data_IF_027602623468
#
_entry.id   IF_027602623468
#
_cell.length_a   1.000
_cell.length_b   1.000
_cell.length_c   1.000
_cell.angle_alpha   90.00
_cell.angle_beta   90.00
_cell.angle_gamma   90.00
#
_symmetry.space_group_name_H-M   'P 1'
#
loop_
_entity.id
_entity.type
_entity.pdbx_description
1 polymer ?
#
# COMPACT_ATOMS: atom_id res chain seq x y z
N UNK A 1 -37.72 -25.49 9.91
CA UNK A 1 -36.68 -24.10 9.98
C UNK A 1 -35.26 -24.94 9.63
N UNK A 2 -34.80 -24.62 8.57
CA UNK A 2 -33.39 -25.27 8.06
C UNK A 2 -32.23 -24.38 9.07
N UNK A 3 -31.76 -24.92 10.34
CA UNK A 3 -30.97 -23.93 11.07
C UNK A 3 -29.46 -24.64 9.86
N UNK A 4 -28.78 -23.64 9.34
CA UNK A 4 -27.76 -24.22 8.40
C UNK A 4 -26.26 -23.02 9.41
N UNK A 5 -25.45 -24.30 10.12
CA UNK A 5 -24.71 -23.51 10.63
C UNK A 5 -23.91 -22.88 9.92
N UNK A 6 -22.86 -21.72 10.40
CA UNK A 6 -22.26 -20.48 9.91
C UNK A 6 -21.30 -20.62 8.69
N UNK A 7 -21.78 -20.78 7.46
CA UNK A 7 -21.68 -20.56 5.78
C UNK A 7 -20.75 -19.57 5.87
N UNK A 8 -19.92 -19.64 4.87
CA UNK A 8 -18.93 -18.79 4.43
C UNK A 8 -19.24 -18.31 3.17
N UNK A 9 -19.09 -17.11 2.33
CA UNK A 9 -19.69 -16.86 1.13
C UNK A 9 -19.61 -17.65 0.48
N UNK A 10 -18.55 -18.51 -0.35
CA UNK A 10 -18.43 -19.56 -0.99
C UNK A 10 -19.45 -20.68 -0.63
N UNK A 11 -19.70 -21.16 -0.02
CA UNK A 11 -20.45 -22.34 0.62
C UNK A 11 -21.66 -21.89 0.74
N UNK A 12 -22.46 -20.79 0.75
CA UNK A 12 -23.56 -20.23 0.66
C UNK A 12 -23.96 -20.34 -1.52
N UNK A 13 -23.04 -19.91 -1.71
CA UNK A 13 -23.36 -19.52 -3.01
C UNK A 13 -23.57 -20.58 -3.64
N UNK A 14 -22.47 -21.80 -3.77
CA UNK A 14 -22.35 -23.06 -4.05
C UNK A 14 -23.90 -23.85 -3.32
N UNK A 15 -24.44 -23.90 -2.36
CA UNK A 15 -25.76 -24.38 -1.97
C UNK A 15 -26.51 -24.20 -2.91
N UNK A 16 -26.94 -22.38 -2.94
CA UNK A 16 -27.50 -22.02 -4.22
C UNK A 16 -27.12 -22.59 -5.54
N UNK A 17 -26.29 -22.86 -6.11
CA UNK A 17 -25.84 -23.48 -7.59
C UNK A 17 -25.97 -25.10 -7.45
N UNK A 18 -26.60 -25.77 -6.36
CA UNK A 18 -26.90 -26.93 -6.31
C UNK A 18 -28.29 -27.06 -6.31
N UNK A 19 -28.72 -26.05 -5.55
CA UNK A 19 -30.72 -25.93 -5.58
C UNK A 19 -31.08 -25.27 -6.81
N UNK A 20 -30.62 -24.49 -7.80
CA UNK A 20 -30.83 -24.34 -8.91
C UNK A 20 -30.69 -25.39 -9.94
N UNK A 21 -29.10 -26.14 -10.06
CA UNK A 21 -28.98 -27.52 -10.26
C UNK A 21 -29.64 -28.52 -9.69
N UNK A 22 -30.46 -28.62 -9.23
CA UNK A 22 -31.62 -30.22 -8.89
C UNK A 22 -32.78 -29.75 -9.29
N UNK A 23 -33.02 -28.07 -9.11
CA UNK A 23 -34.81 -28.16 -9.69
C UNK A 23 -34.43 -28.06 -11.33
N UNK A 24 -33.21 -27.80 -12.07
CA UNK A 24 -33.45 -27.49 -13.30
C UNK A 24 -33.38 -29.46 -13.81
N UNK A 25 -32.86 -30.69 -13.30
CA UNK A 25 -32.94 -31.71 -13.85
C UNK A 25 -34.45 -32.55 -12.54
N UNK A 26 -34.59 -32.10 -11.85
CA UNK A 26 -36.03 -32.76 -11.36
C UNK A 26 -37.39 -32.13 -11.28
N UNK A 27 -37.07 -30.88 -11.72
CA UNK A 27 -38.75 -30.26 -11.80
C UNK A 27 -38.36 -28.91 -12.60
N UNK A 28 -37.49 -29.45 -14.20
CA UNK A 28 -37.70 -27.90 -15.00
C UNK A 28 -39.13 -26.68 -15.20
N UNK A 29 -40.33 -27.82 -14.83
CA UNK A 29 -41.51 -26.93 -14.89
C UNK A 29 -41.29 -25.70 -13.98
N UNK A 30 -40.78 -25.71 -12.42
CA UNK A 30 -40.76 -24.55 -11.80
C UNK A 30 -39.44 -23.46 -12.34
N UNK A 31 -39.71 -22.17 -11.83
CA UNK A 31 -38.78 -20.87 -11.75
C UNK A 31 -38.64 -20.87 -10.64
N UNK A 32 -37.39 -20.88 -9.97
CA UNK A 32 -37.11 -21.05 -8.23
C UNK A 32 -36.01 -19.64 -8.75
N UNK A 33 -36.08 -18.99 -7.32
CA UNK A 33 -35.52 -17.73 -7.53
C UNK A 33 -35.15 -17.93 -5.95
N UNK A 34 -33.99 -18.02 -5.52
CA UNK A 34 -33.29 -18.16 -3.95
C UNK A 34 -32.98 -16.45 -3.90
N UNK A 35 -33.93 -16.15 -2.24
CA UNK A 35 -33.07 -14.82 -1.85
C UNK A 35 -32.72 -14.93 -0.35
N UNK A 36 -32.02 -14.04 0.07
CA UNK A 36 -32.12 -13.84 1.46
C UNK A 36 -31.23 -13.11 1.53
N UNK A 37 -31.14 -11.99 2.64
CA UNK A 37 -29.75 -11.36 3.06
C UNK A 37 -28.80 -11.74 2.57
N UNK A 38 -28.44 -13.05 3.21
CA UNK A 38 -27.04 -13.93 3.90
C UNK A 38 -26.52 -14.17 2.21
N UNK A 39 -27.43 -14.52 1.21
CA UNK A 39 -27.18 -14.93 0.08
C UNK A 39 -26.90 -13.31 -1.01
N UNK A 40 -27.52 -12.90 -0.64
CA UNK A 40 -27.05 -11.38 -1.42
C UNK A 40 -25.66 -10.99 -0.77
N UNK A 41 -25.52 -10.85 0.08
CA UNK A 41 -24.47 -10.75 0.95
C UNK A 41 -22.88 -11.61 0.57
N UNK A 42 -23.41 -13.02 0.11
CA UNK A 42 -22.19 -13.96 0.26
C UNK A 42 -22.17 -13.35 -2.05
N UNK A 43 -23.05 -12.97 -2.68
CA UNK A 43 -22.76 -12.85 -4.17
C UNK A 43 -21.93 -11.56 -3.83
N UNK A 44 -22.60 -9.94 -2.97
CA UNK A 44 -21.60 -9.07 -3.15
C UNK A 44 -20.25 -9.45 -2.81
N UNK A 45 -19.73 -10.16 -1.98
CA UNK A 45 -18.53 -10.70 -1.36
C UNK A 45 -17.96 -11.41 -2.05
N UNK A 46 -18.12 -12.12 -2.75
CA UNK A 46 -17.72 -13.21 -4.15
C UNK A 46 -16.81 -11.81 -5.34
N UNK A 47 -17.89 -11.85 -5.64
CA UNK A 47 -18.16 -10.46 -6.34
C UNK A 47 -17.65 -9.35 -6.47
N UNK A 48 -17.26 -8.61 -5.39
CA UNK A 48 -16.04 -7.68 -4.72
C UNK A 48 -14.76 -8.21 -4.56
N UNK A 49 -14.58 -9.43 -4.31
CA UNK A 49 -13.45 -10.09 -3.60
C UNK A 49 -12.63 -10.62 -5.24
N UNK A 50 -13.44 -11.00 -6.24
CA UNK A 50 -12.69 -11.22 -7.31
C UNK A 50 -12.62 -9.84 -8.39
N UNK A 51 -13.59 -8.93 -7.56
CA UNK A 51 -12.79 -7.85 -8.81
C UNK A 51 -11.72 -6.96 -8.10
N UNK A 52 -11.52 -6.95 -6.87
CA UNK A 52 -10.39 -6.87 -5.72
C UNK A 52 -9.06 -7.45 -6.40
N UNK A 53 -9.08 -9.00 -6.44
CA UNK A 53 -7.73 -9.54 -6.79
C UNK A 53 -7.32 -9.70 -8.50
N UNK A 54 -9.13 -9.30 -9.45
CA UNK A 54 -8.52 -9.07 -11.01
C UNK A 54 -8.04 -7.97 -11.05
N UNK A 55 -8.24 -6.80 -10.59
CA UNK A 55 -7.63 -5.25 -10.71
C UNK A 55 -6.16 -4.99 -9.52
N UNK A 56 -6.13 -6.08 -8.85
CA UNK A 56 -4.26 -6.02 -8.70
C UNK A 56 -3.22 -5.75 -9.43
N UNK A 57 -3.20 -6.90 -10.79
CA UNK A 57 -2.10 -6.31 -11.42
C UNK A 57 -1.94 -5.20 -12.52
N UNK A 58 -3.21 -4.98 -11.82
CA UNK A 58 -3.67 -3.34 -12.81
C UNK A 58 -3.16 -1.86 -12.17
N UNK A 59 -3.17 -2.32 -10.53
CA UNK A 59 -2.42 -1.54 -9.26
C UNK A 59 -1.40 -1.42 -9.45
N UNK A 60 -1.14 -2.57 -9.73
CA UNK A 60 0.85 -2.62 -9.42
C UNK A 60 1.93 -1.79 -10.78
N UNK A 61 0.99 -1.87 -12.16
CA UNK A 61 1.26 -1.32 -13.28
C UNK A 61 1.36 0.42 -13.20
N UNK A 62 -0.04 0.66 -12.07
CA UNK A 62 -0.43 2.13 -12.30
C UNK A 62 0.77 2.45 -11.00
N UNK A 63 0.91 1.70 -10.42
CA UNK A 63 1.86 2.10 -8.73
C UNK A 63 3.40 2.30 -9.36
N UNK A 64 3.46 1.54 -10.42
CA UNK A 64 4.70 1.50 -11.00
C UNK A 64 5.14 2.55 -11.90
N UNK A 65 4.30 3.27 -12.79
CA UNK A 65 3.69 4.26 -13.46
C UNK A 65 4.52 5.33 -12.61
N UNK A 66 3.41 5.68 -11.51
CA UNK A 66 3.59 6.83 -10.69
C UNK A 66 5.16 6.79 -9.96
N UNK A 67 5.83 5.64 -9.75
CA UNK A 67 6.88 5.72 -8.78
C UNK A 67 8.13 5.99 -10.27
N UNK A 68 7.76 5.18 -11.52
CA UNK A 68 8.55 6.25 -12.14
C UNK A 68 8.57 7.64 -12.67
N UNK A 69 7.26 7.64 -12.52
CA UNK A 69 7.03 9.43 -12.98
C UNK A 69 7.88 10.26 -11.92
N UNK A 70 7.28 9.56 -10.75
CA UNK A 70 8.28 10.73 -9.14
C UNK A 70 9.74 10.78 -9.41
N UNK A 71 10.29 9.37 -9.79
CA UNK A 71 11.78 9.10 -9.70
C UNK A 71 12.31 9.80 -10.78
N UNK A 72 11.69 10.25 -11.90
CA UNK A 72 12.03 10.28 -13.60
C UNK A 72 13.03 9.40 -13.69
N UNK A 73 13.15 7.91 -13.41
CA UNK A 73 13.70 6.31 -13.15
C UNK A 73 13.45 5.99 -13.50
N UNK A 74 12.90 4.80 -15.04
CA UNK A 74 12.06 3.27 -14.49
C UNK A 74 13.57 2.66 -13.77
N UNK A 75 14.42 2.24 -14.10
CA UNK A 75 14.99 1.62 -12.88
C UNK A 75 14.98 1.74 -11.52
N UNK A 76 14.96 3.35 -10.76
CA UNK A 76 14.88 3.27 -9.59
C UNK A 76 13.05 3.38 -8.67
N UNK A 77 12.43 3.33 -10.55
CA UNK A 77 10.90 3.01 -10.13
C UNK A 77 10.44 1.40 -9.83
N UNK A 78 11.43 0.67 -10.89
CA UNK A 78 11.06 -0.83 -10.61
C UNK A 78 11.40 -1.23 -9.83
N UNK A 79 12.85 -0.77 -8.56
CA UNK A 79 13.69 -0.99 -7.63
C UNK A 79 13.01 -1.17 -6.58
N UNK A 80 11.94 0.25 -6.68
CA UNK A 80 10.86 0.76 -4.89
C UNK A 80 9.83 -0.48 -5.42
N UNK A 81 9.42 -0.92 -6.22
CA UNK A 81 8.21 -1.77 -6.40
C UNK A 81 8.83 -2.73 -5.40
N UNK A 82 9.74 -3.63 -4.89
CA UNK A 82 9.77 -4.54 -3.93
C UNK A 82 9.57 -3.74 -2.28
N UNK A 83 10.12 -2.69 -2.09
CA UNK A 83 10.02 -2.46 -0.49
C UNK A 83 8.01 -2.05 -0.65
N UNK A 84 7.64 -1.74 -1.50
CA UNK A 84 5.84 -1.00 -1.68
C UNK A 84 5.03 -2.51 -1.59
N UNK A 85 5.73 -3.53 -2.43
CA UNK A 85 4.89 -4.83 -2.37
C UNK A 85 5.12 -5.60 -1.28
N UNK A 86 5.91 -5.53 -0.70
CA UNK A 86 6.70 -6.38 0.83
C UNK A 86 5.81 -6.40 1.98
N UNK A 87 5.58 -4.81 2.16
CA UNK A 87 4.47 -4.55 3.17
C UNK A 87 2.93 -5.77 3.35
N UNK A 88 2.35 -5.58 2.36
CA UNK A 88 1.58 -6.54 2.04
C UNK A 88 1.89 -7.92 2.27
N UNK A 89 2.66 -9.02 1.21
CA UNK A 89 3.47 -9.80 1.49
C UNK A 89 3.15 -10.34 3.40
N UNK A 90 4.12 -9.64 3.72
CA UNK A 90 4.34 -9.71 4.93
C UNK A 90 2.78 -9.80 6.02
N UNK A 91 2.11 -8.55 5.58
CA UNK A 91 0.83 -8.54 6.53
C UNK A 91 -0.03 -9.77 6.64
N UNK A 92 -0.14 -10.66 4.76
CA UNK A 92 -0.64 -11.07 4.33
C UNK A 92 -0.17 -12.65 4.85
N UNK A 93 0.77 -12.29 4.84
CA UNK A 93 1.77 -14.30 5.37
C UNK A 93 1.63 -14.28 6.92
N UNK A 94 1.89 -13.16 7.71
CA UNK A 94 1.17 -13.39 9.08
C UNK A 94 -0.33 -13.44 9.18
N UNK A 95 -1.43 -12.50 8.31
CA UNK A 95 -2.03 -13.17 8.35
C UNK A 95 -3.11 -14.73 8.36
N UNK A 96 -2.24 -15.40 7.46
CA UNK A 96 -2.86 -16.93 6.87
C UNK A 96 -2.57 -17.48 8.31
N UNK A 97 -1.40 -16.98 8.97
CA UNK A 97 -0.72 -17.99 10.52
C UNK A 97 -1.90 -17.42 11.41
N UNK A 98 -2.89 -16.21 11.78
CA UNK A 98 -3.71 -16.02 12.76
C UNK A 98 -5.17 -16.75 12.60
N UNK A 99 -5.37 -16.82 11.18
CA UNK A 99 -7.02 -16.85 10.61
C UNK A 99 -7.22 -17.96 9.86
N UNK A 100 -6.19 -18.03 8.69
CA UNK A 100 -6.43 -18.57 7.53
C UNK A 100 -7.43 -18.51 6.39
N UNK A 101 -8.26 -17.78 6.75
CA UNK A 101 -9.19 -17.25 6.15
C UNK A 101 -9.57 -16.05 5.44
N UNK A 102 -9.19 -16.04 3.96
CA UNK A 102 -9.84 -14.84 3.04
C UNK A 102 -11.08 -14.41 3.04
N UNK A 103 -11.50 -13.55 3.36
CA UNK A 103 -13.10 -12.95 3.11
C UNK A 103 -12.94 -11.75 2.62
N UNK A 104 -14.01 -10.47 2.13
CA UNK A 104 -14.60 -9.69 1.70
C UNK A 104 -13.65 -8.01 2.18
N UNK A 105 -13.73 -8.59 3.93
CA UNK A 105 -12.84 -7.80 4.13
C UNK A 105 -11.36 -7.27 3.97
N UNK A 106 -10.45 -8.85 3.70
CA UNK A 106 -9.14 -8.82 3.42
C UNK A 106 -8.74 -8.53 2.23
N UNK A 107 -10.00 -8.68 1.18
CA UNK A 107 -9.75 -8.10 -0.34
C UNK A 107 -9.64 -6.59 -0.01
N UNK A 108 -10.44 -5.99 0.72
CA UNK A 108 -10.76 -4.66 0.83
C UNK A 108 -9.28 -3.71 1.33
N UNK A 109 -8.51 -4.68 2.15
CA UNK A 109 -7.59 -4.11 2.87
C UNK A 109 -6.34 -4.03 1.90
N UNK A 110 -6.00 -5.20 1.33
CA UNK A 110 -5.24 -5.60 0.16
C UNK A 110 -4.81 -4.31 -0.39
N UNK A 111 -6.62 -3.57 -1.11
CA UNK A 111 -6.54 -2.64 -2.16
C UNK A 111 -6.00 -1.19 -1.39
N UNK A 112 -6.70 -0.90 -0.16
CA UNK A 112 -6.63 0.20 0.57
C UNK A 112 -5.28 0.32 0.64
N UNK A 113 -3.87 -0.71 1.76
CA UNK A 113 -3.14 -0.73 2.23
C UNK A 113 -2.29 -0.75 1.05
N UNK A 114 -2.32 -1.11 0.18
CA UNK A 114 -1.59 -0.57 -1.34
C UNK A 114 -1.37 1.02 -1.75
N UNK A 115 -2.55 1.44 -1.56
CA UNK A 115 -2.72 2.76 -1.71
C UNK A 115 -2.01 3.60 -0.49
N UNK A 116 -1.68 3.27 0.68
CA UNK A 116 -1.08 3.86 1.84
C UNK A 116 0.23 3.67 1.57
N UNK A 117 1.01 2.55 1.36
CA UNK A 117 2.34 1.90 1.49
C UNK A 117 2.84 2.75 0.22
N UNK A 118 2.08 3.18 -0.78
CA UNK A 118 2.78 4.27 -2.14
C UNK A 118 2.89 5.71 -1.61
N UNK A 119 1.76 6.28 -0.57
CA UNK A 119 2.06 7.46 -0.23
C UNK A 119 2.94 7.91 -0.08
N UNK A 120 3.30 6.89 1.22
CA UNK A 120 4.29 6.98 2.03
C UNK A 120 5.77 7.21 0.89
N UNK A 121 5.78 6.57 0.29
CA UNK A 121 7.03 5.85 -0.90
C UNK A 121 7.25 6.87 -1.54
N UNK A 122 6.06 8.09 -2.38
CA UNK A 122 6.37 9.25 -3.06
C UNK A 122 6.64 9.91 -2.40
N UNK A 123 6.10 10.64 -0.86
CA UNK A 123 6.54 11.79 0.32
C UNK A 123 7.71 11.41 0.15
N UNK A 124 8.38 10.17 0.83
CA UNK A 124 9.88 10.45 1.18
C UNK A 124 10.61 10.42 -0.45
N UNK A 125 10.36 9.84 -1.54
CA UNK A 125 11.00 9.67 -2.93
C UNK A 125 11.20 11.06 -3.44
N UNK A 126 10.48 11.82 -3.38
CA UNK A 126 9.81 13.25 -3.44
C UNK A 126 11.48 14.10 -2.96
N UNK A 127 11.67 14.08 -1.60
CA UNK A 127 12.48 14.43 -0.91
C UNK A 127 14.04 14.04 -1.18
N UNK A 128 13.77 12.70 -1.21
CA UNK A 128 14.99 12.05 -1.98
C UNK A 128 15.26 12.69 -3.04
N UNK A 129 14.86 12.62 -3.99
CA UNK A 129 15.03 12.80 -5.56
C UNK A 129 15.29 14.59 -5.87
N UNK A 130 14.50 15.61 -4.72
CA UNK A 130 15.03 16.72 -4.51
C UNK A 130 16.35 16.85 -4.39
N UNK A 131 16.81 16.47 -3.51
CA UNK A 131 18.44 16.62 -2.99
C UNK A 131 19.27 16.01 -3.83
N UNK A 132 18.92 14.86 -4.53
CA UNK A 132 19.89 14.38 -5.39
C UNK A 132 20.04 15.44 -6.75
N UNK A 133 18.60 15.89 -6.75
CA UNK A 133 19.11 17.11 -7.87
C UNK A 133 19.36 18.06 -7.44
N UNK A 134 20.07 18.48 -5.78
CA UNK A 134 20.67 19.62 -5.56
C UNK A 134 22.00 19.29 -5.10
N UNK A 135 22.93 18.14 -6.13
CA UNK A 135 24.07 17.81 -5.93
C UNK A 135 24.59 16.60 -5.00
N UNK A 136 23.53 16.49 -3.94
CA UNK A 136 23.71 15.80 -2.70
C UNK A 136 24.03 14.48 -3.42
N UNK A 137 24.98 13.45 -2.57
CA UNK A 137 25.31 12.07 -2.85
C UNK A 137 23.84 11.06 -2.07
N UNK A 138 23.79 9.63 -2.38
CA UNK A 138 22.75 9.09 -1.94
C UNK A 138 22.43 8.84 -0.89
N UNK A 139 23.50 9.44 0.37
CA UNK A 139 23.35 8.75 1.89
C UNK A 139 23.15 9.93 2.76
N UNK A 140 23.49 11.57 1.70
CA UNK A 140 23.22 12.89 2.14
C UNK A 140 21.10 12.78 1.79
N UNK A 141 21.18 12.45 0.22
CA UNK A 141 19.53 12.46 0.42
C UNK A 141 18.60 11.53 1.00
N UNK A 142 19.37 10.99 1.33
CA UNK A 142 18.11 9.83 2.10
C UNK A 142 18.01 10.01 3.18
N UNK A 143 19.74 11.14 4.42
CA UNK A 143 19.05 11.63 5.08
C UNK A 143 18.47 12.60 5.33
N UNK A 144 18.35 13.61 4.05
CA UNK A 144 17.62 15.21 3.59
C UNK A 144 16.28 14.50 4.12
N UNK A 145 15.75 13.30 3.34
CA UNK A 145 13.97 13.41 2.94
C UNK A 145 14.13 12.59 4.69
N UNK A 146 14.26 11.96 5.25
CA UNK A 146 14.33 11.70 6.88
C UNK A 146 13.91 12.81 7.31
N UNK A 147 14.75 13.45 7.35
CA UNK A 147 14.85 14.61 8.29
C UNK A 147 13.89 15.33 8.02
N UNK A 148 12.99 15.68 6.64
CA UNK A 148 12.26 16.29 6.13
C UNK A 148 10.57 15.89 6.22
N UNK A 149 10.43 14.92 5.87
CA UNK A 149 9.16 13.69 5.75
C UNK A 149 9.22 12.34 7.09
N UNK A 150 10.09 11.99 7.19
CA UNK A 150 10.38 11.03 8.44
C UNK A 150 9.36 11.49 9.79
N UNK A 151 9.73 12.53 10.20
CA UNK A 151 8.48 12.65 11.47
C UNK A 151 7.15 12.07 11.26
N UNK A 152 6.53 13.22 10.20
CA UNK A 152 5.26 13.04 8.82
C UNK A 152 4.87 11.87 9.24
N UNK A 153 5.38 10.70 8.21
CA UNK A 153 5.00 9.21 8.12
C UNK A 153 4.90 8.31 9.59
N UNK A 154 6.16 8.54 10.32
CA UNK A 154 5.53 8.11 11.31
C UNK A 154 4.51 8.50 12.53
N UNK A 155 4.08 9.61 12.17
CA UNK A 155 2.83 10.22 12.98
C UNK A 155 1.60 9.74 12.12
N UNK A 156 1.76 9.79 10.88
CA UNK A 156 0.34 8.92 9.88
C UNK A 156 -0.18 7.71 10.41
N UNK A 157 1.39 6.75 10.25
CA UNK A 157 1.35 5.71 10.70
C UNK A 157 0.77 5.38 11.99
N UNK A 158 1.21 6.02 12.96
CA UNK A 158 0.74 5.96 14.22
C UNK A 158 -0.68 5.74 14.42
N UNK A 159 -1.26 7.10 13.98
CA UNK A 159 -2.38 7.56 13.47
C UNK A 159 -3.49 5.99 13.19
N UNK A 160 -3.04 6.25 11.99
CA UNK A 160 -3.50 5.03 11.17
C UNK A 160 -3.73 3.72 11.88
N UNK A 161 -2.70 2.92 12.70
CA UNK A 161 -2.64 1.92 13.08
C UNK A 161 -3.05 2.04 14.51
N UNK A 162 -3.51 3.40 15.19
CA UNK A 162 -4.53 3.17 16.22
C UNK A 162 -6.14 3.24 15.68
N UNK A 163 -6.31 4.03 14.49
CA UNK A 163 -7.58 3.98 14.19
C UNK A 163 -8.34 2.78 13.57
N UNK A 164 -7.18 1.78 12.98
CA UNK A 164 -7.67 0.41 12.76
C UNK A 164 -7.52 -0.54 13.65
N UNK A 165 -6.90 -0.26 15.13
CA UNK A 165 -6.80 -0.61 15.95
C UNK A 165 -8.21 -0.23 16.81
N UNK A 166 -8.76 0.65 16.72
CA UNK A 166 -10.60 0.87 17.04
C UNK A 166 -11.01 -0.25 16.37
N UNK A 167 -11.19 -0.08 15.31
CA UNK A 167 -12.07 -1.06 14.02
C UNK A 167 -11.80 -2.38 14.61
N UNK A 168 -10.25 -3.03 14.60
CA UNK A 168 -10.16 -4.01 15.03
C UNK A 168 -10.81 -5.04 16.74
N UNK A 169 -11.67 -3.82 17.35
CA UNK A 169 -12.14 -4.20 18.32
C UNK A 169 -13.68 -4.51 18.06
N UNK A 170 -14.03 -4.52 16.86
CA UNK A 170 -15.71 -4.39 16.36
C UNK A 170 -16.16 -6.22 16.69
N UNK A 171 -17.26 -5.92 17.07
CA UNK A 171 -18.66 -7.09 16.95
C UNK A 171 -18.49 -8.08 15.86
N UNK A 172 -18.28 -7.41 14.64
CA UNK A 172 -18.56 -8.23 13.19
C UNK A 172 -17.21 -7.70 13.00
N UNK A 173 -16.99 -9.60 12.72
CA UNK A 173 -15.83 -10.41 12.38
C UNK A 173 -15.58 -9.81 10.89
N UNK A 174 -16.19 -9.47 9.97
CA UNK A 174 -15.32 -8.73 9.10
C UNK A 174 -14.67 -7.27 9.50
N UNK A 175 -15.05 -6.42 10.22
CA UNK A 175 -14.76 -5.60 10.59
C UNK A 175 -13.28 -5.74 11.65
N UNK A 176 -13.30 -6.43 12.39
CA UNK A 176 -12.52 -6.33 13.31
C UNK A 176 -11.17 -7.42 12.34
N UNK A 177 -11.36 -8.57 11.15
CA UNK A 177 -10.61 -8.72 10.83
C UNK A 177 -9.50 -7.64 9.99
N UNK A 178 -11.05 -6.58 8.91
CA UNK A 178 -9.84 -5.68 8.59
C UNK A 178 -9.13 -4.65 9.49
N UNK A 179 -9.66 -4.02 10.51
CA UNK A 179 -8.99 -3.58 11.47
C UNK A 179 -7.79 -3.99 12.00
N UNK A 180 -7.06 -5.20 12.26
CA UNK A 180 -6.42 -5.93 12.72
C UNK A 180 -5.19 -6.60 11.59
N UNK A 181 -6.00 -6.65 10.66
CA UNK A 181 -4.80 -6.72 9.31
C UNK A 181 -4.04 -5.28 8.77
N UNK A 182 -4.76 -4.29 8.99
CA UNK A 182 -4.78 -3.12 8.43
C UNK A 182 -3.67 -2.42 9.24
N UNK A 183 -3.95 -2.63 10.38
CA UNK A 183 -2.96 -1.81 11.88
C UNK A 183 -1.13 -3.30 11.45
N UNK A 184 -1.83 -4.55 11.28
CA UNK A 184 -0.25 -4.93 11.05
C UNK A 184 0.27 -4.86 9.76
N UNK A 185 -0.37 -4.78 8.41
CA UNK A 185 0.06 -4.38 7.04
C UNK A 185 0.93 -3.00 7.29
N UNK A 186 -0.30 -1.75 7.84
CA UNK A 186 0.39 -0.38 7.90
C UNK A 186 1.83 -0.25 8.62
N UNK A 187 1.73 -0.80 10.04
CA UNK A 187 2.94 -0.94 10.41
C UNK A 187 4.16 -1.53 10.18
N UNK A 188 3.82 -2.79 9.66
CA UNK A 188 4.95 -3.16 8.68
C UNK A 188 5.42 -2.29 7.24
N UNK A 189 4.56 -2.10 7.29
CA UNK A 189 5.02 -0.64 5.94
C UNK A 189 6.02 -0.05 6.33
N UNK A 190 5.92 0.82 7.51
CA UNK A 190 6.78 1.97 7.97
C UNK A 190 7.83 1.49 7.91
N UNK A 191 8.15 -0.06 8.31
CA UNK A 191 9.40 -0.62 9.22
C UNK A 191 10.13 -1.06 7.94
N UNK A 192 9.72 -1.49 6.96
CA UNK A 192 10.06 -2.09 5.44
C UNK A 192 10.27 -0.47 4.81
N UNK A 193 9.62 0.38 4.75
CA UNK A 193 10.34 1.60 3.98
C UNK A 193 11.16 2.52 4.92
N UNK A 194 11.47 2.32 6.46
CA UNK A 194 12.83 3.01 6.75
C UNK A 194 13.45 2.21 6.55
N UNK A 195 13.99 0.55 6.50
CA UNK A 195 15.10 -0.14 6.24
C UNK A 195 15.32 -0.45 4.82
N UNK A 196 14.31 -0.97 4.02
CA UNK A 196 15.19 -1.27 2.54
C UNK A 196 14.54 -0.17 2.13
N UNK A 197 13.89 1.01 1.71
CA UNK A 197 14.07 1.87 0.64
C UNK A 197 15.08 2.92 0.78
N UNK A 198 15.83 2.90 2.42
CA UNK A 198 16.97 4.17 1.97
C UNK A 198 17.96 2.74 1.49
N UNK A 199 17.85 1.74 2.03
CA UNK A 199 19.35 0.85 1.78
C UNK A 199 19.31 0.37 0.26
N UNK A 200 17.97 0.24 -0.28
CA UNK A 200 18.18 -0.06 -1.95
C UNK A 200 18.55 1.54 -2.94
N UNK A 201 17.72 2.45 -2.06
CA UNK A 201 18.50 3.57 -3.24
C UNK A 201 19.55 3.78 -3.10
N UNK A 202 20.68 3.79 -1.75
CA UNK A 202 22.11 4.18 -1.42
C UNK A 202 23.04 3.04 -2.38
N UNK A 203 22.01 1.46 -2.66
CA UNK A 203 22.95 0.53 -3.19
C UNK A 203 22.91 0.85 -5.16
N UNK A 204 21.52 1.35 -5.59
CA UNK A 204 21.54 1.29 -6.77
C UNK A 204 21.67 2.43 -7.38
N UNK A 205 21.41 3.82 -6.60
CA UNK A 205 21.39 5.36 -7.18
C UNK A 205 22.76 5.67 -7.26
N UNK A 206 23.90 5.05 -7.97
CA UNK A 206 25.12 5.28 -8.12
C UNK A 206 25.04 6.40 -9.30
N UNK A 207 23.87 7.18 -9.34
CA UNK A 207 24.32 8.20 -10.05
C UNK A 207 25.29 9.44 -9.99
N UNK A 208 26.16 9.98 -10.55
CA UNK A 208 26.96 10.61 -10.06
C UNK A 208 26.30 12.09 -10.61
N UNK A 209 26.03 12.74 -9.31
CA UNK A 209 25.21 14.34 -9.43
C UNK A 209 26.25 15.01 -9.08
N UNK A 210 26.77 16.20 -10.44
CA UNK A 210 27.87 16.87 -10.05
C UNK A 210 27.95 17.43 -9.14
N UNK A 211 28.36 18.01 -7.79
CA UNK A 211 28.29 18.78 -7.22
C UNK A 211 28.16 20.43 -7.78
N UNK A 212 27.13 21.02 -7.96
CA UNK A 212 27.20 22.87 -8.38
C UNK A 212 27.79 23.11 -7.10
N UNK A 213 28.85 23.32 -7.18
CA UNK A 213 30.02 23.86 -6.41
C UNK A 213 28.90 25.25 -6.23
N UNK A 214 28.76 25.35 -4.91
CA UNK A 214 28.53 27.43 -4.89
C UNK A 214 30.11 28.06 -4.76
N UNK A 215 30.22 28.39 -5.58
CA UNK A 215 31.35 29.57 -6.31
C UNK A 215 30.50 30.93 -5.49
N UNK A 216 30.24 30.82 -4.15
CA UNK A 216 30.50 31.91 -3.26
C UNK A 216 31.61 32.36 -3.36
N UNK A 217 32.63 32.64 -4.13
CA UNK A 217 33.73 33.16 -3.50
C UNK A 217 33.60 34.71 -2.80
N UNK A 218 34.33 34.53 -1.49
CA UNK A 218 34.04 35.98 -1.27
C UNK A 218 35.14 37.48 -1.18
N UNK A 219 36.03 37.12 -2.61
CA UNK A 219 36.77 37.98 -3.34
C UNK A 219 36.07 39.22 -3.89
N UNK A 220 34.64 39.23 -4.32
CA UNK A 220 33.45 40.27 -5.21
C UNK A 220 33.19 41.73 -4.36
N UNK A 221 32.68 41.08 -2.76
CA UNK A 221 32.64 41.93 -2.05
C UNK A 221 33.74 42.88 -1.36
N UNK A 222 35.15 42.54 -1.85
CA UNK A 222 36.12 43.30 -1.22
C UNK A 222 36.45 44.42 -1.87
N UNK A 223 36.53 43.73 -3.11
CA UNK A 223 36.77 44.97 -4.63
C UNK A 223 35.29 45.69 -4.44
N UNK A 224 34.49 46.24 -4.62
CA UNK A 224 33.76 47.01 -4.30
C UNK A 224 33.46 47.70 -3.50
N UNK A 225 33.93 47.80 -1.90
CA UNK A 225 34.06 48.20 -0.81
C UNK A 225 35.32 49.32 -0.82
N UNK A 226 36.41 49.26 -1.75
CA UNK A 226 37.44 49.63 -2.31
C UNK A 226 37.47 50.73 -3.02
N UNK A 227 37.04 50.42 -4.04
CA UNK A 227 36.32 51.73 -5.21
C UNK A 227 35.13 52.61 -4.96
N UNK A 228 34.55 52.69 -3.74
CA UNK A 228 33.67 53.28 -3.20
C UNK A 228 33.63 54.39 -2.41
N UNK A 229 35.25 54.26 -2.06
CA UNK A 229 35.63 54.82 -1.35
C UNK A 229 36.71 56.41 -1.78
N UNK A 230 36.74 56.61 -2.96
CA UNK A 230 37.84 57.23 -3.71
C UNK A 230 36.61 57.97 -4.41
#
# INVERSE_FOLDING_TARGET
MLTVDNLGSVELVDLENRIYAWFADNAPQYDVVASSPSLMFAHIGETNMASMLSTLPITLVLISALLIFALRSLRLGLISLVPNIAPAVLGFGLWALISGEINLGLSVVVTLTLGIVVDDAVHFLSKYQRARKEGQNAEQAVRYAFHTVGRALWITTVVLVAGFSVLAMSSFRLNADMGQLSAIVIFIALVVDFLFLPTLLMRFDKAAYVEQTKTKTPETQAKKNITASL
#
